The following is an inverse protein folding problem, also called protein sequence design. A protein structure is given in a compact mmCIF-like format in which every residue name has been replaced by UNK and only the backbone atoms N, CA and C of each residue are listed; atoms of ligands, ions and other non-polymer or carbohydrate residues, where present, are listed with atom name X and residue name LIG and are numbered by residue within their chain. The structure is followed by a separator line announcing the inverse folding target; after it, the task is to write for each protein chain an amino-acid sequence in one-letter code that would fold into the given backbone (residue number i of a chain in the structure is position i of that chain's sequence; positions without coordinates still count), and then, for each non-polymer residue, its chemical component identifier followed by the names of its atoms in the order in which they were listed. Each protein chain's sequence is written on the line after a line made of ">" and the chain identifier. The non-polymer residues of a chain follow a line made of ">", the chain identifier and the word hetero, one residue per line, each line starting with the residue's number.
data_IF_177369498858
#
_entry.id   IF_177369498858
#
_cell.length_a   1.000
_cell.length_b   1.000
_cell.length_c   1.000
_cell.angle_alpha   90.00
_cell.angle_beta   90.00
_cell.angle_gamma   90.00
#
_symmetry.space_group_name_H-M   'P 1'
#
loop_
_entity.id
_entity.type
_entity.pdbx_description
1 polymer ?
#
# COMPACT_ATOMS: atom_id res chain seq x y z
N UNK A 1 16.88 -14.88 17.39
CA UNK A 1 16.19 -14.43 17.29
C UNK A 1 15.35 -13.18 18.41
N UNK A 2 14.50 -12.73 17.89
CA UNK A 2 14.07 -11.61 19.11
C UNK A 2 12.99 -12.31 19.77
N UNK A 3 12.81 -12.08 20.68
CA UNK A 3 12.22 -12.35 22.25
C UNK A 3 10.57 -11.75 21.59
N UNK A 4 10.38 -10.56 20.85
CA UNK A 4 9.05 -9.85 20.44
C UNK A 4 8.95 -9.08 19.04
N UNK A 5 8.04 -9.32 18.55
CA UNK A 5 7.75 -9.07 17.28
C UNK A 5 8.15 -7.24 16.94
N UNK A 6 9.11 -6.94 15.74
CA UNK A 6 8.77 -5.55 15.99
C UNK A 6 8.82 -5.26 14.22
N UNK A 7 7.75 -4.22 14.03
CA UNK A 7 7.19 -3.96 12.91
C UNK A 7 8.14 -2.85 12.01
N UNK A 8 8.10 -2.91 10.49
CA UNK A 8 8.49 -1.79 10.33
C UNK A 8 7.40 -0.22 10.68
N UNK A 9 8.40 0.72 10.99
CA UNK A 9 7.59 2.06 11.01
C UNK A 9 7.42 2.57 9.46
N UNK A 10 6.75 3.54 9.72
CA UNK A 10 5.67 4.11 8.59
C UNK A 10 6.87 4.51 7.31
N UNK A 11 7.11 4.41 6.45
CA UNK A 11 8.16 4.36 5.29
C UNK A 11 6.74 5.32 4.16
N UNK A 12 7.24 6.50 3.72
CA UNK A 12 6.58 6.91 2.66
C UNK A 12 7.39 5.93 1.63
N UNK A 13 6.25 5.63 0.41
CA UNK A 13 7.25 5.21 -0.83
C UNK A 13 7.72 6.20 -1.55
N UNK A 14 8.49 5.57 -2.60
CA UNK A 14 9.06 6.79 -3.39
C UNK A 14 8.26 7.59 -4.01
N UNK A 15 7.32 8.25 -4.35
CA UNK A 15 6.18 9.10 -5.23
C UNK A 15 6.16 9.73 -3.77
N UNK A 16 5.93 9.30 -3.06
CA UNK A 16 5.06 9.98 -1.32
C UNK A 16 6.21 10.83 -0.76
N UNK A 17 7.41 9.88 -1.13
CA UNK A 17 9.31 10.87 -0.56
C UNK A 17 9.12 11.72 -1.99
N UNK A 18 8.88 11.77 -2.97
CA UNK A 18 8.99 13.39 -4.07
C UNK A 18 8.21 13.93 -3.90
N UNK A 19 6.98 13.87 -3.66
CA UNK A 19 5.75 14.64 -3.23
C UNK A 19 6.38 15.64 -2.03
N UNK A 20 6.35 14.70 -1.19
CA UNK A 20 7.04 15.41 0.04
C UNK A 20 7.79 16.23 0.15
N UNK A 21 8.79 16.26 -1.06
CA UNK A 21 10.23 16.80 -1.25
C UNK A 21 9.84 18.20 -1.93
N UNK A 22 9.13 18.11 -2.65
CA UNK A 22 8.92 18.96 -3.95
C UNK A 22 7.67 19.87 -3.53
N UNK A 23 6.43 19.28 -2.91
CA UNK A 23 5.52 19.88 -2.79
C UNK A 23 4.12 19.32 -3.73
N UNK A 24 3.26 19.12 -3.48
CA UNK A 24 1.66 18.67 -4.66
C UNK A 24 2.08 18.44 -5.34
N UNK A 25 1.67 20.17 -6.03
CA UNK A 25 1.42 21.20 -6.86
C UNK A 25 2.77 20.38 -8.33
N UNK A 26 4.42 21.37 -7.70
CA UNK A 26 5.64 20.65 -8.34
C UNK A 26 5.71 19.51 -8.80
N UNK A 27 5.05 18.13 -7.74
CA UNK A 27 5.64 16.98 -8.01
C UNK A 27 4.51 16.57 -9.25
N UNK A 28 3.50 16.65 -9.07
CA UNK A 28 2.26 16.72 -10.04
C UNK A 28 2.77 16.94 -11.57
N UNK A 29 3.31 18.64 -11.62
CA UNK A 29 3.97 19.48 -12.49
C UNK A 29 5.20 18.51 -13.61
N UNK A 30 5.98 18.21 -12.89
CA UNK A 30 7.10 17.44 -13.38
C UNK A 30 7.18 16.10 -13.46
N UNK A 31 6.16 15.19 -13.00
CA UNK A 31 5.79 14.31 -14.11
C UNK A 31 5.49 14.26 -15.24
N UNK A 32 4.37 15.17 -15.67
CA UNK A 32 3.99 15.58 -16.95
C UNK A 32 5.16 16.54 -17.66
N UNK A 33 5.54 17.11 -17.01
CA UNK A 33 5.91 18.05 -18.17
C UNK A 33 7.73 18.07 -17.68
N UNK A 34 8.45 17.13 -16.82
CA UNK A 34 9.64 17.04 -16.42
C UNK A 34 9.95 15.77 -16.64
N UNK A 35 9.93 14.68 -17.66
CA UNK A 35 9.64 13.62 -17.12
C UNK A 35 11.08 12.62 -16.98
N UNK A 36 11.90 12.78 -17.60
CA UNK A 36 13.56 12.70 -17.15
C UNK A 36 13.86 13.40 -15.77
N UNK A 37 13.60 14.48 -15.37
CA UNK A 37 13.95 15.39 -14.10
C UNK A 37 13.35 14.34 -13.05
N UNK A 38 11.96 14.05 -13.44
CA UNK A 38 11.11 13.13 -12.63
C UNK A 38 11.51 11.64 -12.38
N UNK A 39 11.83 11.51 -13.36
CA UNK A 39 12.22 9.68 -13.39
C UNK A 39 13.53 9.76 -12.50
N UNK A 40 14.42 10.89 -12.44
CA UNK A 40 16.21 10.77 -11.67
C UNK A 40 15.35 11.12 -10.13
N UNK A 41 14.51 11.80 -9.59
CA UNK A 41 14.51 12.41 -8.38
C UNK A 41 13.68 10.37 -7.98
N UNK A 42 12.48 10.16 -8.21
CA UNK A 42 12.05 8.49 -8.22
C UNK A 42 12.98 7.99 -7.85
N UNK A 43 13.99 7.79 -8.87
CA UNK A 43 15.39 7.06 -9.09
C UNK A 43 16.19 6.88 -7.31
N UNK A 44 16.33 8.21 -6.92
CA UNK A 44 16.61 8.62 -6.10
C UNK A 44 15.83 8.26 -4.70
N UNK A 45 14.27 8.52 -4.62
CA UNK A 45 13.78 8.05 -3.71
C UNK A 45 13.63 6.53 -3.39
N UNK A 46 13.77 5.74 -4.57
CA UNK A 46 13.77 4.23 -4.53
C UNK A 46 15.07 4.01 -3.70
N UNK A 47 15.79 4.59 -4.14
CA UNK A 47 17.48 4.16 -3.61
C UNK A 47 17.47 4.17 -1.95
N UNK A 48 16.54 5.55 -1.25
CA UNK A 48 16.50 6.03 -0.22
C UNK A 48 15.99 4.82 0.62
N UNK A 49 14.57 4.72 0.14
CA UNK A 49 13.91 3.86 0.61
C UNK A 49 14.20 2.10 0.72
N UNK A 50 14.71 2.05 -0.27
CA UNK A 50 15.41 0.68 -0.35
C UNK A 50 16.98 -0.04 1.19
N UNK A 51 17.51 1.38 0.89
CA UNK A 51 18.40 1.65 1.61
C UNK A 51 17.73 1.83 3.64
N UNK A 52 16.97 3.00 3.71
CA UNK A 52 16.61 2.81 4.63
C UNK A 52 15.86 1.55 5.16
N UNK A 53 15.03 0.10 4.53
CA UNK A 53 14.27 -0.56 4.89
C UNK A 53 15.35 -1.51 4.99
N UNK A 54 16.61 -1.93 4.37
CA UNK A 54 18.01 -2.79 4.37
C UNK A 54 18.11 -2.73 5.86
N UNK A 55 18.45 -1.05 6.01
CA UNK A 55 19.14 -0.66 7.31
C UNK A 55 18.03 -0.93 8.31
N UNK A 56 17.12 -1.00 8.37
CA UNK A 56 16.03 -1.23 9.81
C UNK A 56 15.72 -2.88 9.62
N UNK A 57 16.04 -3.67 7.95
CA UNK A 57 15.93 -5.03 8.70
C UNK A 57 17.57 -5.91 8.89
N UNK A 58 18.58 -5.22 8.79
CA UNK A 58 20.07 -5.43 9.47
C UNK A 58 19.45 -5.20 10.91
N UNK A 59 18.97 -3.95 11.34
CA UNK A 59 18.89 -3.89 12.48
C UNK A 59 18.17 -4.13 13.46
N UNK A 60 17.00 -5.17 12.71
CA UNK A 60 16.16 -6.18 13.78
C UNK A 60 16.50 -6.87 13.52
N UNK A 61 16.37 -7.97 14.81
CA UNK A 61 16.10 -9.54 15.06
C UNK A 61 15.27 -10.49 14.11
N UNK A 62 15.22 -11.16 13.64
CA UNK A 62 13.89 -12.01 13.15
C UNK A 62 13.42 -12.48 14.45
N UNK A 63 11.95 -12.20 13.57
CA UNK A 63 10.94 -13.18 15.08
C UNK A 63 10.60 -14.92 14.50
N UNK A 64 11.28 -15.53 15.22
CA UNK A 64 10.50 -16.88 14.67
C UNK A 64 11.07 -17.12 13.55
N UNK A 65 12.17 -16.76 12.84
CA UNK A 65 12.74 -17.09 11.38
C UNK A 65 12.29 -16.05 10.44
N UNK A 66 11.58 -14.91 10.46
CA UNK A 66 10.74 -13.60 9.71
C UNK A 66 11.01 -12.82 10.44
N UNK A 67 9.71 -11.85 9.76
CA UNK A 67 9.43 -10.54 9.92
C UNK A 67 8.33 -10.44 9.96
N UNK A 68 7.67 -9.27 10.84
CA UNK A 68 5.96 -8.95 11.26
C UNK A 68 6.03 -7.34 9.91
N UNK A 69 5.07 -7.63 9.09
CA UNK A 69 4.27 -6.43 8.03
C UNK A 69 3.89 -5.92 9.29
N UNK A 70 3.64 -3.98 8.91
CA UNK A 70 3.10 -3.34 9.45
C UNK A 70 2.17 -3.66 10.47
N UNK A 71 0.90 -4.43 9.63
CA UNK A 71 -0.37 -5.13 10.04
C UNK A 71 -0.14 -6.11 10.74
N UNK A 72 1.02 -6.84 11.73
CA UNK A 72 1.28 -7.73 12.07
C UNK A 72 0.67 -9.38 11.06
N UNK A 73 1.04 -8.91 10.23
CA UNK A 73 1.40 -10.25 9.46
C UNK A 73 2.87 -10.61 9.20
N UNK A 74 2.79 -12.15 9.68
CA UNK A 74 4.39 -12.66 10.06
C UNK A 74 4.57 -13.58 8.15
N UNK A 75 5.86 -13.08 8.10
CA UNK A 75 6.13 -13.63 6.74
C UNK A 75 7.76 -14.31 6.86
N UNK A 76 8.33 -15.44 6.24
CA UNK A 76 9.87 -15.73 6.07
C UNK A 76 10.60 -14.51 5.18
N UNK A 77 11.85 -14.76 5.88
CA UNK A 77 12.50 -13.82 5.09
C UNK A 77 12.25 -12.44 5.28
N UNK A 78 12.56 -11.14 4.09
CA UNK A 78 12.67 -10.03 4.58
C UNK A 78 11.36 -9.08 4.03
N UNK A 79 10.98 -8.67 4.99
CA UNK A 79 9.23 -7.91 4.82
C UNK A 79 9.34 -6.19 4.86
N UNK A 80 8.78 -6.05 3.62
CA UNK A 80 8.85 -4.61 3.69
C UNK A 80 7.13 -3.95 3.28
N UNK A 81 6.84 -2.95 3.45
CA UNK A 81 5.61 -2.47 3.21
C UNK A 81 6.12 -0.97 2.97
N UNK A 82 5.31 -0.55 1.53
CA UNK A 82 5.67 0.69 1.21
C UNK A 82 3.66 1.23 0.70
N UNK A 83 3.87 2.61 0.02
CA UNK A 83 2.95 3.01 -0.10
C UNK A 83 2.73 3.82 -1.45
N UNK A 84 1.49 4.24 -1.59
CA UNK A 84 1.50 5.42 -2.71
C UNK A 84 0.75 6.36 -3.12
N UNK A 85 0.14 6.88 -1.79
CA UNK A 85 -1.09 8.34 -1.33
C UNK A 85 -1.50 8.83 -2.37
N UNK A 86 -0.31 9.34 -2.25
CA UNK A 86 -0.20 10.67 -3.61
C UNK A 86 -0.43 10.01 -5.04
N UNK A 87 -0.43 8.83 -5.06
CA UNK A 87 -1.42 8.42 -6.55
C UNK A 87 -2.96 8.79 -6.71
N UNK A 88 -3.86 9.41 -5.54
CA UNK A 88 -5.03 10.23 -5.60
C UNK A 88 -4.83 11.44 -6.24
N UNK A 89 -3.91 11.89 -7.09
CA UNK A 89 -3.41 12.91 -7.81
C UNK A 89 -3.46 12.71 -9.10
N UNK A 90 -3.39 11.31 -9.48
CA UNK A 90 -2.54 11.23 -10.59
C UNK A 90 -3.59 10.16 -11.39
N UNK A 91 -3.38 10.23 -12.79
CA UNK A 91 -4.42 9.33 -13.32
C UNK A 91 -3.74 8.00 -13.56
N UNK A 92 -4.93 7.10 -13.74
CA UNK A 92 -4.11 5.51 -13.84
C UNK A 92 -3.29 5.24 -14.81
N UNK A 93 -3.33 6.11 -15.86
CA UNK A 93 -2.19 6.03 -17.43
C UNK A 93 -1.14 6.82 -16.39
N UNK A 94 -0.98 7.90 -16.01
CA UNK A 94 -0.13 8.38 -15.36
C UNK A 94 1.01 7.46 -14.48
N UNK A 95 -0.15 6.70 -13.67
CA UNK A 95 0.65 5.75 -12.46
C UNK A 95 1.38 4.83 -13.06
N UNK A 96 1.09 4.37 -14.02
CA UNK A 96 1.59 2.74 -14.83
C UNK A 96 2.69 3.45 -15.50
N UNK A 97 2.69 4.64 -16.17
CA UNK A 97 3.58 5.34 -16.94
C UNK A 97 4.71 5.51 -16.05
N UNK A 98 4.73 5.98 -15.33
CA UNK A 98 5.76 7.53 -14.86
C UNK A 98 5.78 6.58 -13.00
N UNK A 99 5.17 5.74 -12.72
CA UNK A 99 5.18 5.84 -10.97
C UNK A 99 5.49 3.89 -10.68
N UNK A 100 4.73 3.10 -11.30
CA UNK A 100 4.56 1.76 -11.51
C UNK A 100 6.26 1.09 -11.75
N UNK A 101 6.99 1.88 -12.57
CA UNK A 101 7.86 1.14 -13.05
C UNK A 101 8.89 1.44 -11.91
N UNK A 102 9.03 2.58 -10.90
CA UNK A 102 10.30 2.42 -9.81
C UNK A 102 9.37 2.01 -8.50
N UNK A 103 7.99 1.67 -8.51
CA UNK A 103 7.34 0.41 -7.06
C UNK A 103 7.82 -0.67 -7.33
N UNK A 104 7.83 -1.51 -9.00
CA UNK A 104 8.57 -2.55 -9.20
C UNK A 104 9.83 -2.08 -8.53
N UNK A 105 10.86 -1.18 -8.65
CA UNK A 105 12.28 -1.43 -7.89
C UNK A 105 11.91 -1.82 -6.64
N UNK A 106 11.03 -1.44 -5.81
CA UNK A 106 11.10 -1.52 -4.51
C UNK A 106 10.40 -3.19 -4.29
N UNK A 107 9.42 -3.14 -5.11
CA UNK A 107 8.79 -5.17 -4.85
C UNK A 107 9.89 -6.27 -5.35
N UNK A 108 10.76 -5.77 -6.23
CA UNK A 108 11.65 -6.50 -6.21
C UNK A 108 13.18 -6.71 -5.49
N UNK A 109 13.15 -6.06 -4.40
CA UNK A 109 14.25 -5.38 -3.49
C UNK A 109 14.29 -6.72 -2.73
N UNK A 110 13.23 -6.80 -2.24
CA UNK A 110 12.39 -7.94 -1.20
C UNK A 110 11.81 -8.87 -0.70
N UNK A 111 12.13 -9.96 0.32
CA UNK A 111 11.57 -11.44 -0.31
C UNK A 111 9.93 -11.36 0.04
N UNK A 112 9.37 -10.13 0.89
CA UNK A 112 7.60 -10.22 1.06
C UNK A 112 7.63 -8.73 0.50
N UNK A 113 7.10 -8.14 -0.45
CA UNK A 113 6.08 -6.68 -0.27
C UNK A 113 4.61 -6.66 -0.31
N UNK A 114 4.91 -5.79 0.64
CA UNK A 114 3.18 -5.11 0.87
C UNK A 114 2.93 -4.07 0.09
N UNK A 115 1.70 -3.12 -0.68
CA UNK A 115 1.37 -2.58 -1.05
C UNK A 115 0.17 -1.44 0.08
N UNK A 116 0.03 -0.44 0.59
CA UNK A 116 -0.68 0.26 0.99
C UNK A 116 -1.20 1.33 0.04
N UNK A 117 -2.70 1.30 0.12
CA UNK A 117 -3.51 2.05 -0.64
C UNK A 117 -4.45 2.02 0.03
N UNK A 118 -5.02 3.85 -0.03
CA UNK A 118 -6.39 4.42 0.32
C UNK A 118 -7.40 4.12 -0.51
N UNK A 119 -8.78 3.91 0.09
CA UNK A 119 -9.72 3.18 -0.63
C UNK A 119 -9.99 4.38 -2.01
N UNK A 120 -9.58 6.12 -1.52
CA UNK A 120 -9.63 6.71 -2.87
C UNK A 120 -8.46 6.70 -3.92
N UNK A 121 -7.80 5.66 -3.91
CA UNK A 121 -6.60 5.15 -4.61
C UNK A 121 -6.89 3.97 -5.53
N UNK A 122 -7.98 3.41 -5.43
CA UNK A 122 -8.12 1.88 -5.76
C UNK A 122 -8.39 2.10 -7.47
N UNK A 123 -7.96 3.02 -8.17
CA UNK A 123 -8.41 3.31 -9.75
C UNK A 123 -6.70 2.54 -10.05
N UNK A 124 -5.94 2.03 -9.20
CA UNK A 124 -4.64 1.98 -9.80
C UNK A 124 -4.28 0.26 -9.97
N UNK A 125 -5.32 -0.48 -9.05
CA UNK A 125 -5.59 -1.49 -8.70
C UNK A 125 -5.25 -2.81 -9.80
N UNK A 126 -5.33 -2.69 -11.15
CA UNK A 126 -5.78 -3.36 -12.30
C UNK A 126 -4.15 -3.26 -12.46
N UNK A 127 -3.55 -2.25 -12.29
CA UNK A 127 -2.09 -2.76 -12.50
C UNK A 127 -1.39 -3.51 -11.65
N UNK A 128 -1.75 -3.06 -10.44
CA UNK A 128 -1.00 -3.39 -9.18
C UNK A 128 -0.90 -5.41 -8.80
N UNK A 129 -2.43 -5.84 -9.48
CA UNK A 129 -2.72 -6.65 -9.18
C UNK A 129 -2.06 -8.19 -10.16
N UNK A 130 -0.96 -7.46 -10.92
CA UNK A 130 -0.23 -8.01 -12.76
C UNK A 130 0.61 -8.24 -11.77
N UNK A 131 1.05 -7.39 -10.60
CA UNK A 131 2.80 -7.53 -10.44
C UNK A 131 2.87 -8.42 -9.78
N UNK A 132 4.03 -9.82 -10.63
CA UNK A 132 4.41 -10.92 -9.84
C UNK A 132 5.33 -10.33 -8.22
N UNK A 133 6.38 -9.64 -8.31
CA UNK A 133 6.76 -9.40 -6.68
C UNK A 133 6.46 -8.66 -6.15
N UNK A 134 4.85 -8.17 -5.95
CA UNK A 134 4.18 -8.12 -5.44
C UNK A 134 3.17 -9.02 -4.16
N UNK A 135 3.57 -9.08 -3.36
CA UNK A 135 2.83 -10.01 -2.61
C UNK A 135 1.17 -10.14 -1.54
N UNK A 136 0.96 -8.63 -1.69
CA UNK A 136 0.08 -8.20 -0.81
C UNK A 136 -0.33 -7.17 -1.04
N UNK A 137 -1.46 -6.63 -1.22
CA UNK A 137 -2.20 -5.46 -1.14
C UNK A 137 -2.95 -4.78 0.41
N UNK A 138 -3.07 -3.92 0.63
CA UNK A 138 -3.57 -3.28 2.02
C UNK A 138 -4.04 -2.50 1.84
N UNK A 139 -5.74 -2.67 1.65
CA UNK A 139 -6.24 -1.15 1.42
C UNK A 139 -7.25 -0.54 2.80
N UNK A 140 -6.85 0.70 3.29
CA UNK A 140 -7.50 1.55 4.24
C UNK A 140 -9.04 1.71 3.85
N UNK A 141 -9.86 1.79 4.14
CA UNK A 141 -11.14 2.88 4.11
C UNK A 141 -11.08 4.43 4.53
N UNK A 142 -11.23 4.94 3.70
CA UNK A 142 -11.25 6.52 3.47
C UNK A 142 -12.62 7.00 4.66
N UNK A 143 -12.55 6.43 5.91
CA UNK A 143 -14.06 6.67 6.69
C UNK A 143 -13.93 8.66 7.27
N UNK A 144 -14.54 9.02 7.97
CA UNK A 144 -15.63 9.25 6.37
C UNK A 144 -15.39 10.35 5.25
N UNK A 145 -14.15 10.84 4.75
CA UNK A 145 -13.62 11.37 4.01
C UNK A 145 -13.50 11.00 3.02
N UNK A 146 -14.08 9.75 2.09
CA UNK A 146 -13.94 9.41 1.39
C UNK A 146 -14.67 8.26 0.60
N UNK A 147 -14.13 7.28 -0.18
CA UNK A 147 -14.98 6.34 -0.92
C UNK A 147 -15.12 5.43 0.92
N UNK A 148 -16.23 4.48 1.20
CA UNK A 148 -16.50 3.57 2.21
C UNK A 148 -16.32 2.18 1.61
N UNK A 149 -16.30 1.29 2.28
CA UNK A 149 -16.42 0.16 1.85
C UNK A 149 -17.39 -0.53 0.88
N UNK A 150 -18.58 0.09 1.46
CA UNK A 150 -19.38 -0.61 0.45
C UNK A 150 -19.34 0.51 -0.99
N UNK A 151 -18.61 1.16 -1.51
CA UNK A 151 -17.89 1.88 -2.46
C UNK A 151 -16.79 1.13 -3.50
N UNK A 152 -16.84 0.41 -2.75
CA UNK A 152 -14.95 0.15 -3.53
C UNK A 152 -15.02 -1.43 -3.16
N UNK A 153 -16.39 -2.08 -2.72
CA UNK A 153 -16.53 -3.76 -2.45
C UNK A 153 -15.97 -4.46 -4.15
N UNK A 154 -16.17 -3.83 -5.05
CA UNK A 154 -15.98 -4.33 -6.55
C UNK A 154 -14.57 -4.80 -6.40
N UNK A 155 -13.23 -3.56 -5.86
CA UNK A 155 -12.47 -3.24 -5.95
C UNK A 155 -11.46 -4.10 -5.32
N UNK A 156 -12.17 -4.10 -3.73
CA UNK A 156 -11.11 -5.48 -3.09
C UNK A 156 -11.67 -6.72 -3.44
N UNK A 157 -12.88 -6.89 -4.25
CA UNK A 157 -13.06 -8.45 -4.79
C UNK A 157 -12.42 -8.69 -5.62
N UNK A 158 -11.63 -7.72 -6.63
CA UNK A 158 -10.92 -7.98 -7.84
C UNK A 158 -9.62 -7.86 -7.38
N UNK A 159 -8.62 -7.24 -6.15
CA UNK A 159 -7.49 -7.55 -5.57
C UNK A 159 -7.76 -8.97 -5.03
N UNK A 160 -8.72 -9.82 -4.15
CA UNK A 160 -8.72 -10.98 -3.81
C UNK A 160 -8.60 -11.98 -5.02
N UNK A 161 -8.81 -11.79 -6.16
CA UNK A 161 -8.78 -12.17 -7.47
C UNK A 161 -7.46 -12.88 -7.48
N UNK A 162 -6.77 -12.09 -7.31
CA UNK A 162 -5.11 -12.19 -7.68
C UNK A 162 -4.42 -12.28 -6.55
N UNK A 163 -5.08 -11.81 -5.47
CA UNK A 163 -3.66 -10.98 -4.44
C UNK A 163 -4.35 -11.33 -2.92
N UNK A 164 -3.68 -11.45 -1.91
CA UNK A 164 -4.20 -11.57 -0.76
C UNK A 164 -4.46 -10.05 -0.83
N UNK A 165 -5.94 -9.66 0.31
CA UNK A 165 -6.04 -8.66 0.94
C UNK A 165 -5.99 -8.36 1.97
N UNK A 166 -5.72 -7.25 2.39
CA UNK A 166 -5.52 -6.44 4.60
C UNK A 166 -6.78 -5.62 3.91
N UNK A 167 -7.98 -5.84 4.61
CA UNK A 167 -8.33 -4.49 4.94
C UNK A 167 -8.36 -3.46 6.09
N UNK A 168 -8.12 -2.61 6.50
CA UNK A 168 -8.04 -1.59 7.80
C UNK A 168 -8.87 -0.34 7.48
N UNK A 169 -9.33 -0.06 8.70
CA UNK A 169 -10.00 1.33 8.67
C UNK A 169 -11.34 1.20 9.32
N UNK A 170 -12.03 2.39 9.85
CA UNK A 170 -13.17 2.45 10.45
C UNK A 170 -14.34 1.90 9.03
N UNK A 171 -15.51 1.43 9.52
CA UNK A 171 -16.67 0.34 8.74
C UNK A 171 -17.96 0.38 9.51
N UNK A 172 -18.98 0.41 8.81
CA UNK A 172 -20.24 -0.21 9.53
C UNK A 172 -20.43 -1.30 9.35
N UNK A 173 -21.09 -2.19 10.48
CA UNK A 173 -21.92 -3.39 10.73
C UNK A 173 -22.11 -4.23 9.53
N UNK A 174 -22.83 -3.35 8.75
CA UNK A 174 -23.69 -3.99 6.97
C UNK A 174 -22.08 -4.27 6.62
N UNK A 175 -21.40 -3.35 6.62
CA UNK A 175 -20.15 -3.14 5.74
C UNK A 175 -18.87 -4.72 6.38
N UNK A 176 -18.53 -4.86 7.29
CA UNK A 176 -18.38 -5.72 8.14
C UNK A 176 -18.88 -7.04 7.69
N UNK A 177 -20.10 -7.22 7.62
CA UNK A 177 -20.60 -8.24 7.11
C UNK A 177 -20.22 -8.52 6.14
N UNK A 178 -20.30 -7.46 4.69
CA UNK A 178 -20.44 -7.72 3.23
C UNK A 178 -18.83 -8.08 2.82
N UNK A 179 -17.79 -7.35 3.87
CA UNK A 179 -16.48 -7.78 3.52
C UNK A 179 -16.34 -9.12 4.34
N UNK A 180 -16.93 -9.75 4.88
CA UNK A 180 -17.11 -11.45 5.07
C UNK A 180 -17.22 -12.53 4.12
N UNK A 181 -18.73 -11.84 3.20
CA UNK A 181 -18.78 -12.72 2.30
C UNK A 181 -17.99 -12.35 0.96
N UNK A 182 -16.76 -11.56 0.71
CA UNK A 182 -16.05 -11.54 -0.13
C UNK A 182 -15.32 -12.91 -0.58
N UNK A 183 -15.14 -13.48 -2.11
CA UNK A 183 -14.39 -14.76 -2.18
C UNK A 183 -13.00 -14.52 -2.76
N UNK A 184 -12.23 -14.69 -1.86
CA UNK A 184 -10.75 -15.03 -1.83
C UNK A 184 -9.97 -15.75 -2.27
N UNK A 185 -9.19 -15.77 -3.11
CA UNK A 185 -8.59 -16.77 -4.23
C UNK A 185 -7.15 -16.70 -3.63
N UNK A 186 -6.92 -15.85 -2.58
CA UNK A 186 -5.99 -16.28 -1.44
C UNK A 186 -6.10 -15.82 0.14
N UNK A 187 -5.45 -15.05 0.68
CA UNK A 187 -5.95 -14.61 1.78
C UNK A 187 -6.44 -13.24 2.54
N UNK A 188 -7.38 -13.07 2.93
CA UNK A 188 -8.11 -12.18 3.70
C UNK A 188 -8.17 -11.85 5.19
N UNK A 189 -7.75 -10.78 5.21
CA UNK A 189 -7.31 -10.31 6.38
C UNK A 189 -8.01 -8.78 7.07
N UNK A 190 -8.93 -8.60 7.93
CA UNK A 190 -9.87 -7.95 8.16
C UNK A 190 -9.66 -7.13 9.57
N UNK A 191 -8.82 -5.72 9.62
CA UNK A 191 -8.47 -5.35 10.48
C UNK A 191 -9.08 -3.85 10.75
N UNK A 192 -10.62 -4.11 10.79
CA UNK A 192 -11.27 -3.18 10.71
C UNK A 192 -11.76 -2.72 12.27
N UNK A 193 -12.35 -1.71 12.20
CA UNK A 193 -12.77 -1.12 13.41
C UNK A 193 -14.50 -0.46 13.26
N UNK A 194 -15.32 -1.66 14.06
CA UNK A 194 -16.74 -1.30 13.24
C UNK A 194 -17.28 -0.10 13.99
N UNK A 195 -17.77 1.29 13.32
CA UNK A 195 -18.12 2.65 13.61
C UNK A 195 -19.82 2.38 14.16
N UNK A 196 -20.44 3.59 14.97
CA UNK A 196 -21.84 3.13 15.13
C UNK A 196 -22.58 3.67 13.47
N UNK A 197 -23.52 3.24 13.46
CA UNK A 197 -24.57 3.56 12.35
C UNK A 197 -25.16 5.22 12.49
N UNK A 198 -25.08 5.60 14.04
CA UNK A 198 -25.87 7.12 13.51
C UNK A 198 -24.53 8.22 13.56
N UNK A 199 -23.46 7.26 13.02
CA UNK A 199 -22.11 8.45 12.53
C UNK A 199 -22.31 8.74 10.77
N UNK A 200 -23.52 8.43 10.19
CA UNK A 200 -23.81 8.85 8.64
C UNK A 200 -24.69 9.95 8.70
N UNK A 201 -24.09 11.01 9.54
CA UNK A 201 -24.28 12.49 9.51
C UNK A 201 -23.07 13.10 9.49
N UNK A 202 -23.17 13.44 8.09
CA UNK A 202 -22.53 14.89 8.01
C UNK A 202 -22.14 15.09 6.95
#
# INVERSE_FOLDING_TARGET
>A
AGHHPITQPLFRGPVDVMFAGLGHEEACMAVKTAPEASDRILDGCVELFNEMATARLTGTPEFEGGYLSSFGIWAPGTVVRTQVDNVSMLSPETYRERILPFDRKVFAAFDVTLIHLHSCCLHIIDDLVLEEDLDCIQVSIDYPGGPLAADVMPQLQRVLEHKPLIVTGPVYQAELDELKELKPAGGLCLQVQVVPDDERTI
#
